data_IF_081569361693
#
_entry.id   IF_081569361693
#
_cell.length_a   1.000
_cell.length_b   1.000
_cell.length_c   1.000
_cell.angle_alpha   90.00
_cell.angle_beta   90.00
_cell.angle_gamma   90.00
#
_symmetry.space_group_name_H-M   'P 1'
#
loop_
_entity.id
_entity.type
_entity.pdbx_description
1 polymer ?
#
# COMPACT_ATOMS: atom_id res chain seq x y z
N UNK A 1 34.92 0.23 -17.87
CA UNK A 1 33.61 -0.14 -18.67
C UNK A 1 32.48 0.82 -17.43
N UNK A 2 31.82 1.43 -18.49
CA UNK A 2 30.79 2.46 -17.51
C UNK A 2 29.44 1.57 -16.86
N UNK A 3 29.36 2.16 -15.61
CA UNK A 3 28.40 1.54 -14.89
C UNK A 3 26.75 0.57 -15.80
N UNK A 4 26.44 1.76 -17.03
CA UNK A 4 25.36 1.30 -17.32
C UNK A 4 25.21 0.20 -18.12
N UNK A 5 26.95 -0.53 -18.38
CA UNK A 5 27.38 -1.68 -19.28
C UNK A 5 26.88 -3.08 -18.07
N UNK A 6 26.68 -2.73 -17.07
CA UNK A 6 26.64 -3.56 -15.90
C UNK A 6 25.78 -3.91 -15.42
N UNK A 7 24.75 -3.26 -15.76
CA UNK A 7 23.19 -2.96 -15.55
C UNK A 7 22.29 -3.75 -16.06
N UNK A 8 21.39 -4.63 -16.15
CA UNK A 8 20.16 -5.43 -16.82
C UNK A 8 19.81 -4.23 -17.41
N UNK A 9 19.21 -4.59 -18.74
CA UNK A 9 18.32 -3.33 -19.27
C UNK A 9 16.94 -3.28 -18.96
N UNK A 10 16.43 -4.08 -18.29
CA UNK A 10 14.87 -4.09 -17.50
C UNK A 10 15.13 -2.78 -16.69
N UNK A 11 16.27 -3.04 -15.76
CA UNK A 11 16.33 -1.85 -15.32
C UNK A 11 16.44 -0.70 -15.47
N UNK A 12 16.99 -0.45 -16.20
CA UNK A 12 17.25 1.06 -17.04
C UNK A 12 15.83 1.49 -17.32
N UNK A 13 14.97 0.14 -18.01
CA UNK A 13 13.61 0.55 -18.73
C UNK A 13 12.61 0.67 -17.51
N UNK A 14 13.28 0.51 -16.22
CA UNK A 14 11.83 1.11 -15.28
C UNK A 14 11.49 2.07 -15.14
N UNK A 15 10.47 2.31 -15.28
CA UNK A 15 8.87 3.44 -15.15
C UNK A 15 9.21 3.57 -14.06
N UNK A 16 8.75 4.75 -12.59
CA UNK A 16 8.13 4.58 -11.49
C UNK A 16 6.94 4.63 -11.65
N UNK A 17 6.53 3.08 -10.74
CA UNK A 17 5.57 2.69 -10.06
C UNK A 17 4.67 4.09 -9.39
N UNK A 18 3.71 4.34 -10.77
CA UNK A 18 2.45 5.62 -9.89
C UNK A 18 1.34 4.86 -9.11
N UNK A 19 1.52 4.68 -8.30
CA UNK A 19 0.34 3.85 -7.63
C UNK A 19 -0.31 4.92 -6.66
N UNK A 20 -1.44 5.04 -6.90
CA UNK A 20 -2.80 5.89 -6.33
C UNK A 20 -2.64 7.48 -6.78
N UNK A 21 -3.41 8.50 -6.07
CA UNK A 21 -2.95 9.75 -6.40
C UNK A 21 -2.50 9.91 -4.62
N UNK A 22 -1.55 10.68 -4.95
CA UNK A 22 -0.70 11.24 -3.60
C UNK A 22 -1.81 11.97 -2.60
N UNK A 23 -2.68 11.54 -2.19
CA UNK A 23 -4.01 12.05 -1.56
C UNK A 23 -3.65 13.14 -0.20
N UNK A 24 -2.95 12.90 0.02
CA UNK A 24 -2.49 13.47 1.42
C UNK A 24 -1.95 15.35 0.75
N UNK A 25 -0.49 15.16 -0.57
CA UNK A 25 -0.31 16.26 -1.06
C UNK A 25 -1.32 16.87 -2.20
N UNK A 26 -2.39 16.34 -2.46
CA UNK A 26 -3.59 17.01 -3.23
C UNK A 26 -4.15 17.60 -2.76
N UNK A 27 -4.54 17.11 -0.92
CA UNK A 27 -5.29 17.80 -0.02
C UNK A 27 -4.80 19.30 0.47
N UNK A 28 -3.43 19.16 0.55
CA UNK A 28 -2.51 20.60 1.00
C UNK A 28 -2.64 21.36 -0.44
N UNK A 29 -2.83 20.89 -1.48
CA UNK A 29 -2.68 21.68 -2.76
C UNK A 29 -3.90 22.59 -3.30
N UNK A 30 -5.23 21.64 -2.46
CA UNK A 30 -6.62 21.91 -2.76
C UNK A 30 -6.42 22.80 -1.57
N UNK A 31 -6.68 22.93 -0.71
CA UNK A 31 -6.58 23.43 0.31
C UNK A 31 -8.39 22.87 1.38
N UNK A 32 -8.08 21.58 1.04
CA UNK A 32 -9.16 20.75 1.62
C UNK A 32 -8.16 19.80 2.53
N UNK A 33 -8.92 18.76 3.28
CA UNK A 33 -9.02 18.03 4.22
C UNK A 33 -9.18 16.84 3.57
N UNK A 34 -8.21 16.02 3.68
CA UNK A 34 -8.18 14.20 3.56
C UNK A 34 -9.78 13.63 3.35
N UNK A 35 -10.20 14.09 3.91
CA UNK A 35 -11.51 13.66 4.16
C UNK A 35 -12.86 14.35 3.41
N UNK A 36 -12.45 15.28 2.94
CA UNK A 36 -12.91 15.82 1.74
C UNK A 36 -12.76 15.27 0.29
N UNK A 37 -11.91 15.25 0.14
CA UNK A 37 -11.17 14.16 -1.27
C UNK A 37 -12.05 12.61 -1.39
N UNK A 38 -12.50 12.68 -2.66
CA UNK A 38 -12.76 11.26 -3.06
C UNK A 38 -11.84 10.79 -3.75
N UNK A 39 -10.88 9.76 -3.63
CA UNK A 39 -10.16 8.58 -4.03
C UNK A 39 -10.13 7.92 -5.13
N UNK A 40 -10.24 8.01 -6.22
CA UNK A 40 -11.02 7.05 -7.17
C UNK A 40 -9.53 6.47 -8.28
N UNK A 41 -8.20 6.51 -7.45
CA UNK A 41 -7.10 6.43 -7.94
C UNK A 41 -6.49 4.96 -7.31
N UNK A 42 -6.98 4.39 -7.04
CA UNK A 42 -7.04 3.07 -5.80
C UNK A 42 -8.80 2.23 -5.28
N UNK A 43 -8.16 1.01 -6.40
CA UNK A 43 -9.11 -0.15 -5.85
C UNK A 43 -9.49 -0.46 -4.90
N UNK A 44 -9.50 0.01 -4.18
CA UNK A 44 -10.46 -0.31 -2.55
C UNK A 44 -11.54 -0.22 -2.63
N UNK A 45 -12.15 -0.86 -1.78
CA UNK A 45 -14.06 -1.45 -1.30
C UNK A 45 -14.58 -0.12 -1.35
N UNK A 46 -15.20 0.55 -1.77
CA UNK A 46 -16.47 1.97 -1.40
C UNK A 46 -16.95 1.90 -0.31
N UNK A 47 -17.26 0.97 -0.23
CA UNK A 47 -17.93 0.65 1.02
C UNK A 47 -17.40 0.97 2.56
N UNK A 48 -15.72 0.49 2.09
CA UNK A 48 -15.04 0.75 3.22
C UNK A 48 -14.71 -0.89 3.90
N UNK A 49 -13.60 -0.61 4.41
CA UNK A 49 -13.37 -2.28 5.20
C UNK A 49 -14.51 -2.33 6.15
N UNK A 50 -14.82 -3.75 6.50
CA UNK A 50 -15.89 -4.23 7.30
C UNK A 50 -15.48 -3.97 9.34
N UNK A 51 -16.30 -4.26 9.88
CA UNK A 51 -15.65 -4.25 11.02
C UNK A 51 -14.59 -4.53 11.85
N UNK A 52 -13.40 -4.28 11.47
CA UNK A 52 -11.99 -4.76 11.84
C UNK A 52 -11.82 -4.64 13.19
N UNK A 53 -11.79 -3.90 14.19
CA UNK A 53 -11.56 -3.60 15.51
C UNK A 53 -10.74 -4.67 16.31
N UNK A 54 -11.98 -5.14 16.17
CA UNK A 54 -11.67 -6.38 16.92
C UNK A 54 -10.60 -7.36 16.66
N UNK A 55 -10.34 -7.70 15.18
CA UNK A 55 -9.64 -8.57 14.54
C UNK A 55 -8.28 -7.98 14.80
N UNK A 56 -7.90 -6.54 14.34
CA UNK A 56 -7.08 -5.56 13.98
C UNK A 56 -6.20 -5.66 16.17
N UNK A 57 -6.72 -5.99 16.70
CA UNK A 57 -6.66 -5.64 18.15
C UNK A 57 -5.52 -6.97 18.62
N UNK A 58 -6.79 -7.93 18.38
CA UNK A 58 -5.81 -9.24 18.49
C UNK A 58 -4.65 -9.54 17.73
N UNK A 59 -4.51 -8.97 16.91
CA UNK A 59 -3.41 -9.34 15.69
C UNK A 59 -1.95 -8.18 15.94
N UNK A 60 -3.04 -6.95 16.27
CA UNK A 60 -1.76 -6.04 16.87
C UNK A 60 -0.50 -6.48 17.97
N UNK A 61 -1.28 -7.36 19.03
CA UNK A 61 -0.91 -8.10 20.05
C UNK A 61 0.56 -9.09 19.79
N UNK A 62 0.76 -9.12 18.18
CA UNK A 62 1.64 -10.60 17.88
C UNK A 62 2.71 -9.56 16.67
N UNK A 63 2.16 -7.71 16.13
CA UNK A 63 2.55 -7.16 15.11
C UNK A 63 4.21 -7.35 15.03
N UNK A 64 4.94 -7.71 16.39
CA UNK A 64 6.40 -7.65 16.56
C UNK A 64 6.94 -8.79 15.80
N UNK A 65 6.19 -10.09 15.97
CA UNK A 65 6.79 -11.54 15.14
C UNK A 65 5.87 -11.61 13.97
N UNK A 66 7.36 -12.53 13.38
CA UNK A 66 6.76 -12.91 12.15
C UNK A 66 5.94 -13.95 11.97
N UNK A 67 4.89 -14.04 11.35
CA UNK A 67 3.90 -14.50 10.69
C UNK A 67 4.73 -16.14 10.29
N UNK A 68 3.65 -17.36 10.34
CA UNK A 68 4.64 -18.51 10.62
C UNK A 68 3.62 -18.78 8.97
N UNK A 69 4.99 -18.97 8.29
CA UNK A 69 5.27 -19.03 6.98
C UNK A 69 4.29 -20.19 6.10
N UNK A 70 3.95 -21.29 7.37
CA UNK A 70 2.60 -22.14 6.69
C UNK A 70 1.19 -21.43 6.71
N UNK A 71 0.99 -20.39 7.37
CA UNK A 71 -0.69 -19.83 7.00
C UNK A 71 -1.43 -20.62 7.72
N UNK A 72 -1.55 -21.78 8.49
CA UNK A 72 -2.17 -22.35 8.99
C UNK A 72 -3.90 -22.26 9.46
N UNK A 73 -4.13 -20.96 9.65
CA UNK A 73 -5.29 -20.24 9.92
C UNK A 73 -6.42 -19.65 8.43
N UNK A 74 -5.41 -20.07 7.17
CA UNK A 74 -5.53 -19.42 6.23
C UNK A 74 -5.69 -20.34 4.85
N UNK A 75 -5.17 -21.64 5.61
CA UNK A 75 -5.66 -22.82 4.26
C UNK A 75 -6.79 -23.58 4.77
N UNK A 76 -7.15 -23.39 3.84
CA UNK A 76 -8.26 -24.61 4.17
C UNK A 76 -7.88 -25.85 3.86
#
# INVERSE_FOLDING_TARGET
>A
MPLIDRIRKQVVELVPCIHGARAQQSAEESGKSLTELIDFSVNLNPLGPMELARPLAAASKTIGNYPDNRYPGFKK
#
